data_IF_298073468040
#
_entry.id   IF_298073468040
#
_cell.length_a   1.000
_cell.length_b   1.000
_cell.length_c   1.000
_cell.angle_alpha   90.00
_cell.angle_beta   90.00
_cell.angle_gamma   90.00
#
_symmetry.space_group_name_H-M   'P 1'
#
loop_
_entity.id
_entity.type
_entity.pdbx_description
1 polymer ?
#
# COMPACT_ATOMS: atom_id res chain seq x y z
N UNK A 1 2.47 11.72 -18.17
CA UNK A 1 2.83 11.34 -16.98
C UNK A 1 3.94 10.06 -16.20
N UNK A 2 3.85 9.04 -17.12
CA UNK A 2 5.37 8.21 -16.91
C UNK A 2 6.16 9.62 -16.72
N UNK A 3 7.00 9.81 -17.72
CA UNK A 3 7.77 10.93 -17.80
C UNK A 3 8.16 11.73 -16.79
N UNK A 4 6.81 12.31 -16.44
CA UNK A 4 7.36 12.99 -14.85
C UNK A 4 7.20 12.56 -13.86
N UNK A 5 6.70 11.41 -13.34
CA UNK A 5 6.62 10.42 -12.41
C UNK A 5 8.40 10.01 -12.33
N UNK A 6 8.88 9.31 -13.37
CA UNK A 6 10.19 9.11 -13.89
C UNK A 6 11.53 10.21 -13.06
N UNK A 7 10.64 11.61 -13.97
CA UNK A 7 11.50 12.42 -13.86
C UNK A 7 11.49 13.21 -11.65
N UNK A 8 10.55 12.52 -11.08
CA UNK A 8 10.31 12.75 -9.89
C UNK A 8 9.58 14.40 -9.36
N UNK A 9 9.24 14.48 -11.08
CA UNK A 9 7.71 16.25 -10.81
C UNK A 9 6.39 15.60 -10.26
N UNK A 10 6.24 15.70 -9.60
CA UNK A 10 4.62 14.95 -8.84
C UNK A 10 4.52 15.22 -7.86
N UNK A 11 3.52 15.74 -7.27
CA UNK A 11 3.04 15.55 -5.67
C UNK A 11 3.73 14.73 -5.00
N UNK A 12 4.79 15.15 -3.90
CA UNK A 12 5.66 14.32 -3.07
C UNK A 12 6.66 13.50 -3.52
N UNK A 13 6.96 13.71 -5.01
CA UNK A 13 7.98 13.22 -5.79
C UNK A 13 9.73 13.54 -5.24
N UNK A 14 10.28 12.99 -5.38
CA UNK A 14 10.45 11.68 -5.91
C UNK A 14 10.14 10.40 -5.22
N UNK A 15 8.93 9.71 -6.01
CA UNK A 15 8.60 8.67 -4.88
C UNK A 15 9.73 6.95 -4.91
N UNK A 16 10.94 6.85 -5.33
CA UNK A 16 12.08 6.49 -4.89
C UNK A 16 12.38 6.74 -3.44
N UNK A 17 12.79 8.03 -3.46
CA UNK A 17 13.09 8.37 -2.37
C UNK A 17 12.82 8.77 -1.00
N UNK A 18 11.38 8.89 -1.10
CA UNK A 18 10.23 8.15 -0.65
C UNK A 18 10.45 6.81 0.27
N UNK A 19 10.02 6.02 -0.49
CA UNK A 19 10.45 4.79 -0.34
C UNK A 19 11.52 4.11 0.71
N UNK A 20 12.78 4.91 -0.10
CA UNK A 20 13.94 4.22 0.57
C UNK A 20 13.96 5.08 1.88
N UNK A 21 13.56 6.28 2.24
CA UNK A 21 14.15 7.00 3.50
C UNK A 21 12.70 6.36 4.37
N UNK A 22 11.84 5.47 4.35
CA UNK A 22 10.47 4.95 5.09
C UNK A 22 11.37 3.52 5.25
N UNK A 23 12.20 2.85 4.54
CA UNK A 23 12.44 1.73 4.29
C UNK A 23 13.72 1.79 5.45
N UNK A 24 14.90 2.98 5.72
CA UNK A 24 15.55 2.68 6.26
C UNK A 24 15.29 3.21 7.60
N UNK A 25 14.25 3.80 7.80
CA UNK A 25 13.81 4.23 9.12
C UNK A 25 13.03 2.88 9.91
N UNK A 26 12.47 1.83 8.68
CA UNK A 26 11.78 0.61 9.30
C UNK A 26 13.34 -0.12 10.03
N UNK A 27 14.18 -0.07 9.19
CA UNK A 27 15.82 -0.85 10.01
C UNK A 27 16.11 -0.28 11.09
N UNK A 28 16.35 0.91 11.14
CA UNK A 28 17.22 1.95 12.42
C UNK A 28 16.44 1.79 13.39
N UNK A 29 14.95 1.80 13.54
CA UNK A 29 13.90 1.96 14.22
C UNK A 29 12.86 1.05 13.97
N UNK A 30 12.92 -0.08 14.21
CA UNK A 30 11.57 -1.19 13.63
C UNK A 30 10.34 -1.04 15.04
N UNK A 31 10.90 -0.66 16.27
CA UNK A 31 9.94 -0.59 16.83
C UNK A 31 8.62 0.79 16.80
N UNK A 32 9.27 1.51 15.88
CA UNK A 32 8.48 3.14 15.48
C UNK A 32 8.32 3.06 13.83
N UNK A 33 8.45 2.21 12.94
CA UNK A 33 8.30 2.24 12.23
C UNK A 33 8.07 1.31 11.41
N UNK A 34 6.40 0.48 10.71
CA UNK A 34 6.58 -0.81 10.50
C UNK A 34 6.67 -0.52 9.25
N UNK A 35 7.24 -1.18 8.19
CA UNK A 35 7.34 -1.08 6.76
C UNK A 35 6.32 -2.40 6.13
N UNK A 36 5.34 -2.12 5.36
CA UNK A 36 4.44 -2.62 4.60
C UNK A 36 4.29 -2.20 3.51
N UNK A 37 4.20 -3.54 2.17
CA UNK A 37 3.88 -3.85 0.85
C UNK A 37 2.58 -3.76 0.60
N UNK A 38 2.00 -3.44 -0.29
CA UNK A 38 0.87 -3.61 -0.87
C UNK A 38 0.41 -5.11 -1.49
N UNK A 39 1.50 -5.16 -1.93
CA UNK A 39 1.37 -6.48 -2.51
C UNK A 39 1.29 -7.95 -1.66
N UNK A 40 1.98 -7.76 -0.14
CA UNK A 40 1.69 -8.08 0.76
C UNK A 40 0.57 -8.42 1.69
N UNK A 41 -0.01 -7.31 1.46
CA UNK A 41 -1.52 -7.19 2.47
C UNK A 41 -2.77 -7.85 0.87
N UNK A 42 -2.31 -7.73 -0.21
CA UNK A 42 -3.14 -8.57 -0.82
C UNK A 42 -2.98 -9.93 -0.97
N UNK A 43 -1.40 -10.51 -0.91
CA UNK A 43 -1.55 -11.30 -0.91
C UNK A 43 -1.53 -12.61 0.48
N UNK A 44 -1.33 -11.96 1.68
CA UNK A 44 -1.53 -12.53 2.84
C UNK A 44 -1.92 -11.43 3.90
N UNK A 45 -3.50 -11.72 3.58
CA UNK A 45 -3.97 -10.18 4.21
C UNK A 45 -4.11 -10.58 5.84
N UNK A 46 -4.30 -11.68 6.16
CA UNK A 46 -4.95 -11.80 8.16
C UNK A 46 -2.91 -12.12 8.26
N UNK A 47 -2.09 -12.31 7.68
CA UNK A 47 -0.44 -12.25 8.38
C UNK A 47 -0.13 -11.14 8.55
N UNK A 48 -0.46 -9.91 7.34
CA UNK A 48 -0.29 -8.61 7.58
C UNK A 48 -0.95 -7.67 8.67
N UNK A 49 -2.52 -8.36 8.85
CA UNK A 49 -2.87 -7.61 9.83
C UNK A 49 -2.79 -8.37 11.33
N UNK A 50 -2.40 -9.36 11.83
CA UNK A 50 -1.51 -9.97 12.57
C UNK A 50 -0.01 -9.15 12.74
N UNK A 51 0.40 -8.62 12.36
CA UNK A 51 1.78 -7.83 11.75
C UNK A 51 1.59 -6.91 12.36
N UNK A 52 0.64 -6.11 11.76
CA UNK A 52 0.70 -4.85 12.41
C UNK A 52 -0.42 -4.47 13.54
N UNK A 53 -0.79 -5.75 14.44
CA UNK A 53 -1.74 -5.80 15.64
C UNK A 53 -0.57 -6.25 16.58
N UNK A 54 0.37 -6.69 16.80
CA UNK A 54 2.09 -6.93 17.25
C UNK A 54 2.65 -5.60 17.11
N UNK A 55 2.51 -5.04 16.23
CA UNK A 55 3.53 -3.67 16.41
C UNK A 55 2.46 -2.51 16.59
N UNK A 56 1.29 -2.44 16.88
CA UNK A 56 0.43 -1.30 17.57
C UNK A 56 1.05 -1.84 19.24
N UNK A 57 1.16 -3.16 19.65
CA UNK A 57 0.95 -3.48 21.05
C UNK A 57 -0.46 -3.93 21.37
N UNK A 58 -0.95 -4.40 20.45
CA UNK A 58 -2.04 -5.12 20.70
C UNK A 58 -2.58 -6.15 19.75
N UNK A 59 -1.37 -7.55 19.89
CA UNK A 59 -1.23 -8.90 19.31
C UNK A 59 -2.84 -9.63 19.88
N UNK A 60 -3.45 -10.13 18.50
CA UNK A 60 -4.52 -10.98 18.74
C UNK A 60 -4.27 -12.24 19.98
N UNK A 61 -5.35 -12.47 20.70
CA UNK A 61 -5.51 -13.45 21.25
C UNK A 61 -5.85 -14.91 20.91
N UNK A 62 -5.50 -15.95 21.34
CA UNK A 62 -6.04 -17.19 20.54
C UNK A 62 -7.63 -17.15 21.14
N UNK A 63 -8.49 -16.69 21.37
CA UNK A 63 -9.61 -16.89 21.42
C UNK A 63 -9.67 -15.93 20.41
N UNK A 64 -9.48 -14.82 19.98
CA UNK A 64 -9.95 -13.84 18.70
C UNK A 64 -9.75 -14.03 17.68
N UNK A 65 -8.50 -14.75 17.58
CA UNK A 65 -8.22 -15.95 16.40
C UNK A 65 -9.04 -16.72 16.40
N UNK A 66 -9.87 -17.41 17.13
CA UNK A 66 -11.08 -18.46 16.82
C UNK A 66 -12.12 -18.44 17.05
N UNK A 67 -12.21 -17.37 17.17
CA UNK A 67 -14.09 -16.58 16.82
C UNK A 67 -13.61 -15.86 15.32
N UNK A 68 -12.69 -15.32 14.66
CA UNK A 68 -13.31 -14.93 13.41
C UNK A 68 -12.84 -13.64 13.48
N UNK A 69 -12.26 -13.06 14.29
CA UNK A 69 -12.77 -11.54 14.67
C UNK A 69 -11.49 -11.05 13.52
N UNK A 70 -10.44 -11.72 12.97
CA UNK A 70 -9.46 -11.35 12.09
C UNK A 70 -10.16 -11.02 10.25
N UNK A 71 -11.03 -12.17 10.72
CA UNK A 71 -12.32 -12.34 9.18
C UNK A 71 -12.96 -11.01 8.88
N UNK A 72 -13.30 -11.10 9.96
CA UNK A 72 -14.64 -9.87 9.96
C UNK A 72 -14.13 -8.45 9.93
N UNK A 73 -12.51 -8.15 10.66
CA UNK A 73 -12.03 -7.03 10.24
C UNK A 73 -11.65 -7.02 9.23
N UNK A 74 -11.40 -8.05 8.12
CA UNK A 74 -10.86 -7.89 6.63
C UNK A 74 -12.04 -7.66 5.87
N UNK A 75 -13.18 -8.63 6.46
CA UNK A 75 -14.25 -8.26 5.74
C UNK A 75 -14.87 -6.68 5.63
N UNK A 76 -15.04 -5.96 6.87
CA UNK A 76 -15.14 -4.47 7.30
C UNK A 76 -14.34 -3.55 6.55
N UNK A 77 -12.55 -4.40 6.32
CA UNK A 77 -12.12 -3.43 5.82
C UNK A 77 -11.57 -3.66 4.33
N UNK A 78 -12.77 -4.77 3.75
CA UNK A 78 -12.32 -5.04 2.32
C UNK A 78 -12.88 -3.40 1.44
N UNK A 79 -12.16 -4.14 -0.07
CA UNK A 79 -12.26 -2.54 -0.72
C UNK A 79 -13.78 -2.50 -1.24
N UNK A 80 -14.29 -4.26 -1.34
CA UNK A 80 -15.52 -4.06 -1.83
C UNK A 80 -16.87 -3.43 -0.81
N UNK A 81 -16.31 -3.82 0.67
CA UNK A 81 -17.32 -3.45 1.42
C UNK A 81 -17.33 -1.72 1.70
N UNK A 82 -15.64 -1.13 1.68
CA UNK A 82 -15.53 0.18 2.10
C UNK A 82 -15.84 0.66 0.76
N UNK A 83 -16.11 0.06 -0.35
CA UNK A 83 -16.26 1.23 -1.96
C UNK A 83 -17.99 1.43 -1.67
N UNK A 84 -18.77 0.35 -1.01
CA UNK A 84 -20.17 -0.06 -0.74
C UNK A 84 -20.56 0.98 -0.12
N UNK A 85 -20.35 1.61 1.14
CA UNK A 85 -20.73 2.33 1.95
C UNK A 85 -21.19 3.53 1.00
N UNK A 86 -22.79 4.11 1.50
CA UNK A 86 -23.11 5.44 0.85
C UNK A 86 -22.08 6.63 0.92
N UNK A 87 -21.72 6.65 1.63
CA UNK A 87 -20.78 7.56 2.42
C UNK A 87 -19.39 7.94 1.20
N UNK A 88 -18.93 6.47 0.63
CA UNK A 88 -17.95 6.36 -0.40
C UNK A 88 -18.76 6.24 -1.57
N UNK A 89 -19.73 6.50 -1.57
CA UNK A 89 -20.36 6.17 -2.99
C UNK A 89 -21.02 7.76 -3.01
N UNK A 90 -21.22 8.74 -2.69
CA UNK A 90 -22.04 9.83 -2.86
C UNK A 90 -21.38 10.88 -1.93
N UNK A 91 -20.50 10.66 -0.84
CA UNK A 91 -20.00 11.46 -0.24
C UNK A 91 -19.31 12.34 -0.72
N UNK A 92 -18.94 13.07 -0.15
CA UNK A 92 -17.71 14.26 -0.36
C UNK A 92 -16.46 14.00 0.53
N UNK A 93 -15.33 14.42 0.30
CA UNK A 93 -14.18 15.03 1.43
C UNK A 93 -14.45 16.50 1.80
N UNK A 94 -13.28 16.72 2.56
CA UNK A 94 -13.61 18.22 3.06
C UNK A 94 -13.22 19.37 2.16
N UNK A 95 -12.44 18.80 0.90
CA UNK A 95 -11.79 19.78 0.15
C UNK A 95 -13.09 19.48 -1.34
N UNK A 96 -14.35 19.21 -1.10
CA UNK A 96 -15.43 18.36 -1.90
C UNK A 96 -15.20 17.97 -3.10
N UNK A 97 -14.50 17.02 -2.82
CA UNK A 97 -13.73 16.09 -3.95
C UNK A 97 -14.73 14.60 -3.72
N UNK A 98 -15.34 14.15 -4.55
CA UNK A 98 -16.12 12.89 -4.40
C UNK A 98 -15.53 11.38 -3.90
N UNK A 99 -16.01 11.11 -2.57
CA UNK A 99 -15.14 9.97 -2.08
C UNK A 99 -14.98 8.61 -3.05
N UNK A 100 -15.97 8.34 -3.90
CA UNK A 100 -15.42 7.48 -4.68
C UNK A 100 -14.15 6.87 -5.63
N UNK A 101 -13.65 8.55 -5.90
CA UNK A 101 -12.67 8.47 -6.61
C UNK A 101 -11.17 7.43 -5.82
N UNK A 102 -11.22 7.27 -4.26
CA UNK A 102 -10.53 6.42 -3.50
C UNK A 102 -10.67 5.12 -3.92
N UNK A 103 -11.53 4.75 -4.53
CA UNK A 103 -11.86 3.06 -4.73
C UNK A 103 -12.53 2.88 -6.11
N UNK A 104 -10.62 2.16 -6.65
CA UNK A 104 -10.83 2.21 -8.56
C UNK A 104 -10.82 0.26 -8.24
N UNK A 105 -10.20 -0.31 -8.78
CA UNK A 105 -9.87 -1.62 -8.99
C UNK A 105 -9.27 -2.54 -7.35
N UNK A 106 -8.20 -1.72 -6.96
CA UNK A 106 -7.39 -2.54 -5.85
C UNK A 106 -7.05 -3.86 -6.18
N UNK A 107 -6.67 -3.83 -7.22
CA UNK A 107 -5.93 -5.07 -7.84
C UNK A 107 -4.12 -4.95 -7.58
N UNK A 108 -3.38 -5.73 -7.50
CA UNK A 108 -1.95 -6.09 -7.92
C UNK A 108 -2.10 -5.85 -9.66
N UNK A 109 -0.86 -5.35 -10.14
CA UNK A 109 -0.81 -5.71 -11.46
C UNK A 109 -1.47 -4.79 -12.64
N UNK A 110 -2.49 -4.34 -12.44
CA UNK A 110 -2.89 -3.35 -13.04
C UNK A 110 -2.31 -2.31 -14.72
N UNK A 111 -1.14 -1.90 -13.59
CA UNK A 111 -0.08 -1.48 -14.73
C UNK A 111 0.14 -1.97 -16.32
N UNK A 112 -0.40 -3.58 -16.23
CA UNK A 112 0.02 -4.12 -17.43
C UNK A 112 -1.00 -3.75 -18.53
N UNK A 113 -2.29 -3.11 -17.94
CA UNK A 113 -2.95 -2.63 -18.84
C UNK A 113 -2.87 -0.69 -19.36
N UNK A 114 -1.98 -0.74 -18.82
CA UNK A 114 -1.84 0.81 -19.17
C UNK A 114 -0.24 1.48 -19.51
N UNK A 115 0.54 0.33 -19.33
CA UNK A 115 2.24 0.86 -19.64
C UNK A 115 2.33 -0.11 -20.74
N UNK A 116 2.94 0.76 -21.70
CA UNK A 116 4.10 -0.11 -23.05
C UNK A 116 4.92 -0.52 -22.20
N UNK A 117 5.51 -1.94 -23.01
CA UNK A 117 6.93 -2.14 -22.42
C UNK A 117 7.98 -1.61 -22.20
N UNK A 118 8.30 -0.22 -23.45
CA UNK A 118 9.16 0.78 -23.02
C UNK A 118 9.02 1.47 -21.57
N UNK A 119 7.99 1.78 -21.00
CA UNK A 119 7.67 2.46 -19.99
C UNK A 119 7.70 1.57 -19.03
N UNK A 120 7.35 0.53 -18.86
CA UNK A 120 7.70 -0.79 -17.72
C UNK A 120 9.19 -0.57 -17.98
N UNK A 121 10.05 -1.20 -18.76
CA UNK A 121 11.60 -1.50 -18.59
C UNK A 121 12.53 -0.17 -17.93
N UNK A 122 11.13 1.11 -18.52
CA UNK A 122 12.57 2.46 -17.97
C UNK A 122 12.38 2.83 -16.73
N UNK A 123 10.78 2.69 -15.89
CA UNK A 123 10.77 2.12 -14.56
C UNK A 123 11.70 1.36 -13.88
N UNK A 124 11.39 0.29 -14.37
CA UNK A 124 12.02 -1.00 -13.80
C UNK A 124 13.54 -0.22 -13.87
N UNK A 125 14.39 -0.66 -14.52
CA UNK A 125 15.70 0.20 -14.71
C UNK A 125 16.02 1.16 -13.53
N UNK A 126 15.07 2.64 -13.34
CA UNK A 126 15.18 3.31 -12.18
C UNK A 126 15.12 2.88 -10.93
N UNK A 127 14.30 1.49 -11.00
CA UNK A 127 14.45 1.50 -9.35
C UNK A 127 15.54 0.62 -9.34
N UNK A 128 15.69 -0.18 -10.04
CA UNK A 128 16.86 -1.14 -9.62
C UNK A 128 18.34 -0.37 -9.76
N UNK A 129 18.08 1.02 -10.15
CA UNK A 129 19.81 1.85 -10.36
C UNK A 129 19.53 2.45 -8.84
N UNK A 130 18.43 2.74 -8.14
CA UNK A 130 18.03 3.72 -6.82
C UNK A 130 17.79 2.50 -5.58
N UNK A 131 17.47 1.57 -6.19
CA UNK A 131 17.14 0.19 -4.91
C UNK A 131 18.93 -0.21 -4.73
N UNK A 132 19.76 -0.16 -5.43
CA UNK A 132 20.82 -0.98 -5.28
C UNK A 132 21.08 -0.88 -3.63
N UNK A 133 21.97 -1.69 -3.55
CA UNK A 133 22.71 -1.72 -2.10
C UNK A 133 21.65 -1.05 -0.96
N UNK A 134 20.23 -0.97 -1.11
CA UNK A 134 19.06 -0.69 -0.42
C UNK A 134 19.08 -1.74 0.79
N UNK A 135 19.14 -3.10 0.04
CA UNK A 135 18.50 -4.39 0.74
C UNK A 135 17.11 -4.54 0.43
N UNK A 136 16.37 -3.36 -0.01
CA UNK A 136 14.70 -3.26 -0.30
C UNK A 136 14.80 -4.13 -1.87
N UNK A 137 13.82 -5.10 -1.88
CA UNK A 137 13.58 -5.97 -3.00
C UNK A 137 12.18 -5.93 -3.25
N UNK A 138 11.84 -5.28 -4.52
CA UNK A 138 10.00 -4.83 -4.95
C UNK A 138 9.97 -5.63 -6.41
#
# INVERSE_FOLDING_TARGET
>A
MVESFCRGVHYFGPFWDNVLSYWRGSLEEPKHVLFMRYEDLKAEPCAQVMRLAEFLGCPFTEEEMCSGSIEEILESCSLHDLSNLEINKTGKSWNNVDNNIYFRKGEVDDWKNHLTTEMENKIDMIIRERFQGSGLKI
#
